data_IF_677765945400
#
_entry.id   IF_677765945400
#
_cell.length_a   1.000
_cell.length_b   1.000
_cell.length_c   1.000
_cell.angle_alpha   90.00
_cell.angle_beta   90.00
_cell.angle_gamma   90.00
#
_symmetry.space_group_name_H-M   'P 1'
#
loop_
_entity.id
_entity.type
_entity.pdbx_description
1 polymer ?
#
# COMPACT_ATOMS: atom_id res chain seq x y z
N UNK A 1 -11.52 -22.08 -38.13
CA UNK A 1 -12.00 -22.52 -36.97
C UNK A 1 -12.00 -21.47 -35.92
N UNK A 2 -12.60 -21.28 -35.29
CA UNK A 2 -13.27 -20.06 -34.39
C UNK A 2 -12.61 -21.03 -33.31
N UNK A 3 -11.77 -20.04 -31.71
CA UNK A 3 -11.20 -21.30 -30.71
C UNK A 3 -12.30 -21.33 -30.05
N UNK A 4 -12.40 -22.38 -28.97
CA UNK A 4 -13.37 -22.21 -27.77
C UNK A 4 -13.48 -21.23 -27.07
N UNK A 5 -12.35 -20.23 -26.88
CA UNK A 5 -12.24 -19.08 -26.51
C UNK A 5 -13.06 -17.73 -26.98
N UNK A 6 -12.96 -18.26 -28.17
CA UNK A 6 -13.98 -16.69 -28.66
C UNK A 6 -15.74 -17.35 -28.58
N UNK A 7 -15.85 -18.46 -28.19
CA UNK A 7 -17.50 -18.66 -27.93
C UNK A 7 -17.32 -18.54 -26.48
N UNK A 8 -16.79 -18.43 -25.56
CA UNK A 8 -16.65 -18.82 -23.93
C UNK A 8 -16.76 -17.09 -23.83
N UNK A 9 -16.22 -16.25 -24.78
CA UNK A 9 -15.64 -14.39 -24.76
C UNK A 9 -17.36 -14.08 -24.96
N UNK A 10 -18.03 -14.42 -26.37
CA UNK A 10 -19.14 -14.36 -26.98
C UNK A 10 -20.52 -14.45 -25.61
N UNK A 11 -20.27 -15.53 -24.99
CA UNK A 11 -21.39 -16.00 -23.73
C UNK A 11 -21.33 -15.48 -22.70
N UNK A 12 -19.98 -14.57 -22.07
CA UNK A 12 -19.44 -13.77 -21.26
C UNK A 12 -20.30 -12.54 -21.31
N UNK A 13 -20.03 -11.91 -22.98
CA UNK A 13 -20.47 -10.58 -23.11
C UNK A 13 -22.04 -10.31 -23.39
N UNK A 14 -22.91 -11.49 -23.88
CA UNK A 14 -24.24 -11.39 -23.87
C UNK A 14 -24.63 -11.71 -22.36
N UNK A 15 -23.75 -12.67 -21.38
CA UNK A 15 -24.55 -12.53 -19.88
C UNK A 15 -24.94 -11.44 -19.02
N UNK A 16 -23.26 -10.44 -19.32
CA UNK A 16 -22.75 -9.36 -18.92
C UNK A 16 -23.90 -8.04 -19.45
N UNK A 17 -24.19 -8.44 -20.78
CA UNK A 17 -24.88 -7.18 -21.83
C UNK A 17 -26.83 -7.48 -20.83
N UNK A 18 -27.06 -8.57 -20.81
CA UNK A 18 -28.48 -9.37 -20.30
C UNK A 18 -28.79 -8.70 -18.60
N UNK A 19 -27.13 -8.69 -18.05
CA UNK A 19 -27.54 -8.62 -16.78
C UNK A 19 -27.61 -7.09 -16.27
N UNK A 20 -26.62 -6.30 -16.94
CA UNK A 20 -26.96 -4.72 -17.55
C UNK A 20 -28.02 -4.38 -17.60
N UNK A 21 -28.76 -4.97 -18.48
CA UNK A 21 -30.16 -4.28 -18.85
C UNK A 21 -31.40 -4.65 -17.75
N UNK A 22 -31.17 -5.90 -17.05
CA UNK A 22 -32.22 -6.56 -16.11
C UNK A 22 -31.92 -5.05 -14.99
N UNK A 23 -30.22 -5.12 -14.53
CA UNK A 23 -30.03 -3.85 -13.66
C UNK A 23 -30.69 -2.38 -13.96
N UNK A 24 -31.05 -1.95 -15.72
CA UNK A 24 -31.42 -0.56 -15.88
C UNK A 24 -32.74 -1.10 -15.59
N UNK A 25 -33.92 -1.87 -15.56
CA UNK A 25 -34.86 -2.38 -15.71
C UNK A 25 -35.81 -2.64 -14.55
N UNK A 26 -34.87 -2.55 -13.22
CA UNK A 26 -35.48 -2.57 -11.67
C UNK A 26 -35.58 -0.89 -10.94
N UNK A 27 -34.72 -0.31 -11.41
CA UNK A 27 -34.16 0.97 -10.65
C UNK A 27 -34.42 2.16 -11.06
N UNK A 28 -36.01 2.04 -10.90
CA UNK A 28 -36.51 3.87 -11.20
C UNK A 28 -36.12 4.27 -9.90
N UNK A 29 -35.60 4.42 -8.84
CA UNK A 29 -35.16 5.03 -7.64
C UNK A 29 -33.38 4.58 -7.29
N UNK A 30 -33.01 4.84 -7.24
CA UNK A 30 -31.77 4.57 -6.24
C UNK A 30 -31.41 4.33 -5.13
N UNK A 31 -31.01 3.44 -4.82
CA UNK A 31 -31.53 3.64 -3.45
C UNK A 31 -30.93 4.52 -2.34
N UNK A 32 -31.64 5.71 -1.20
CA UNK A 32 -31.34 7.00 -1.04
C UNK A 32 -30.08 6.44 -0.59
N UNK A 33 -29.34 7.54 -1.28
CA UNK A 33 -27.38 7.78 -0.42
C UNK A 33 -28.08 7.94 0.70
N UNK A 34 -27.13 7.39 2.13
CA UNK A 34 -27.23 7.62 3.09
C UNK A 34 -25.73 8.72 3.14
N UNK A 35 -26.19 10.13 2.67
CA UNK A 35 -25.32 11.13 2.85
C UNK A 35 -24.79 11.13 4.38
N UNK A 36 -23.61 10.21 4.93
CA UNK A 36 -23.38 11.28 6.21
C UNK A 36 -22.54 12.11 6.11
N UNK A 37 -22.80 13.17 6.45
CA UNK A 37 -22.32 14.47 6.92
C UNK A 37 -21.63 14.84 7.24
N UNK A 38 -20.09 14.20 7.05
CA UNK A 38 -19.45 14.28 7.97
C UNK A 38 -19.02 15.85 8.58
N UNK A 39 -19.29 16.86 7.97
CA UNK A 39 -19.38 18.24 8.64
C UNK A 39 -20.23 18.45 9.86
N UNK A 40 -20.67 17.56 10.16
CA UNK A 40 -21.18 17.27 11.66
C UNK A 40 -20.59 16.69 12.64
N UNK A 41 -20.08 15.84 12.46
CA UNK A 41 -18.93 14.73 12.81
C UNK A 41 -18.11 16.05 12.81
N UNK A 42 -18.18 16.77 14.35
CA UNK A 42 -17.35 17.79 15.15
C UNK A 42 -15.87 16.65 15.50
N UNK A 43 -15.36 16.14 14.72
CA UNK A 43 -14.00 15.44 14.54
C UNK A 43 -13.21 16.81 15.51
N UNK A 44 -12.86 16.78 16.28
CA UNK A 44 -11.87 18.10 17.70
C UNK A 44 -10.73 17.66 16.85
N UNK A 45 -11.14 19.14 16.51
CA UNK A 45 -9.63 20.13 15.69
C UNK A 45 -8.13 19.79 16.49
N UNK A 46 -8.49 19.70 17.67
CA UNK A 46 -7.17 19.43 18.73
C UNK A 46 -7.68 18.16 19.51
N UNK A 47 -7.17 17.14 19.22
CA UNK A 47 -6.62 16.34 19.84
C UNK A 47 -5.33 15.99 19.72
N UNK A 48 -5.10 17.34 21.18
CA UNK A 48 -3.42 16.82 21.18
C UNK A 48 -2.78 15.44 21.46
N UNK A 49 -1.72 15.54 20.39
CA UNK A 49 -1.25 14.14 20.55
C UNK A 49 -1.14 13.58 21.71
N UNK A 50 -1.73 12.90 22.78
CA UNK A 50 -1.86 12.51 24.17
C UNK A 50 -1.06 11.17 24.01
N UNK A 51 0.29 11.52 23.98
CA UNK A 51 0.92 10.06 24.26
C UNK A 51 0.09 9.17 24.62
N UNK A 52 0.37 8.13 23.53
CA UNK A 52 -0.95 6.40 23.80
C UNK A 52 -0.49 6.09 25.57
N UNK A 53 -2.05 5.48 26.38
CA UNK A 53 -2.51 5.66 27.44
C UNK A 53 -1.80 4.33 27.47
N UNK A 54 -0.70 4.38 28.86
CA UNK A 54 -0.24 2.67 29.35
C UNK A 54 -0.75 2.04 29.84
N UNK A 55 -1.11 1.30 29.83
CA UNK A 55 -2.17 -0.41 30.39
C UNK A 55 -0.72 -0.49 32.10
N UNK A 56 -0.93 0.04 33.42
CA UNK A 56 -0.89 0.02 34.64
C UNK A 56 -1.22 -1.03 34.99
N UNK A 57 -2.24 -1.55 34.64
CA UNK A 57 -3.11 -2.94 35.48
C UNK A 57 -1.86 -4.27 35.55
N UNK A 58 -2.36 -5.22 35.93
CA UNK A 58 -2.04 -6.50 35.86
C UNK A 58 -2.44 -7.44 34.43
N UNK A 59 -1.17 -8.16 34.09
CA UNK A 59 -1.12 -8.75 32.46
C UNK A 59 -2.17 -9.74 32.44
N UNK A 60 -3.24 -9.70 32.87
CA UNK A 60 -4.50 -10.68 32.86
C UNK A 60 -5.13 -10.12 31.47
N UNK A 61 -5.72 -11.42 30.55
CA UNK A 61 -6.82 -11.20 29.48
C UNK A 61 -7.83 -9.64 30.03
N UNK A 62 -8.41 -10.13 31.02
CA UNK A 62 -9.53 -9.37 31.58
C UNK A 62 -9.06 -7.50 31.83
N UNK A 63 -7.89 -7.63 32.44
CA UNK A 63 -7.58 -6.04 32.80
C UNK A 63 -6.93 -5.53 31.34
N UNK A 64 -6.26 -6.09 30.20
CA UNK A 64 -5.96 -5.76 29.06
C UNK A 64 -7.13 -5.44 27.93
N UNK A 65 -8.00 -6.56 28.00
CA UNK A 65 -9.58 -6.01 26.86
C UNK A 65 -10.49 -5.15 27.82
N UNK A 66 -10.16 -5.02 29.16
CA UNK A 66 -10.87 -3.44 29.49
C UNK A 66 -10.24 -2.58 29.34
N UNK A 67 -8.63 -2.41 29.08
CA UNK A 67 -7.82 -1.49 29.16
C UNK A 67 -8.31 -0.68 27.92
N UNK A 68 -8.32 -1.55 26.53
CA UNK A 68 -8.07 -1.07 24.83
C UNK A 68 -9.68 -2.13 24.59
N UNK A 69 -10.69 -1.53 25.16
CA UNK A 69 -12.01 -2.71 25.04
C UNK A 69 -12.42 -1.29 23.37
N UNK A 70 -12.02 -0.33 23.01
CA UNK A 70 -12.39 0.52 22.19
C UNK A 70 -11.86 -0.30 20.67
N UNK A 71 -11.22 -1.15 20.54
CA UNK A 71 -11.10 -1.71 19.34
C UNK A 71 -11.84 -2.20 18.63
N UNK A 72 -12.58 -2.06 17.14
CA UNK A 72 -13.34 -2.36 16.64
C UNK A 72 -13.10 -4.21 16.49
N UNK A 73 -13.59 -4.86 17.23
CA UNK A 73 -14.02 -6.48 16.91
C UNK A 73 -14.70 -6.61 15.60
N UNK A 74 -13.61 -7.03 14.66
CA UNK A 74 -14.68 -7.72 13.65
C UNK A 74 -14.91 -9.36 14.01
N UNK A 75 -16.54 -9.03 13.73
CA UNK A 75 -16.98 -10.64 14.53
C UNK A 75 -16.83 -11.46 13.43
N UNK A 76 -16.32 -11.51 12.46
CA UNK A 76 -15.72 -12.81 11.48
C UNK A 76 -14.51 -13.23 11.74
N UNK A 77 -13.36 -12.12 12.27
CA UNK A 77 -12.11 -12.09 12.60
C UNK A 77 -11.99 -13.18 14.21
N UNK A 78 -12.98 -12.78 14.91
CA UNK A 78 -13.52 -12.71 16.30
C UNK A 78 -14.06 -13.96 16.49
N UNK A 79 -14.97 -14.57 15.71
CA UNK A 79 -14.90 -16.05 15.41
C UNK A 79 -14.33 -17.01 15.15
N UNK A 80 -13.21 -16.56 14.08
CA UNK A 80 -12.22 -17.79 13.91
C UNK A 80 -10.88 -17.87 14.86
N UNK A 81 -10.45 -16.21 15.38
CA UNK A 81 -9.46 -15.57 16.57
C UNK A 81 -10.19 -15.18 17.19
N UNK A 82 -10.07 -15.36 18.30
CA UNK A 82 -10.98 -15.12 19.32
C UNK A 82 -10.04 -14.09 20.22
N UNK A 83 -10.71 -13.07 20.59
CA UNK A 83 -9.76 -12.00 20.99
C UNK A 83 -9.08 -12.59 22.40
N UNK A 84 -9.71 -12.83 23.57
CA UNK A 84 -9.48 -13.43 24.45
C UNK A 84 -8.71 -14.24 24.37
N UNK A 85 -8.63 -15.21 23.38
CA UNK A 85 -7.58 -16.67 23.35
C UNK A 85 -5.99 -16.03 22.67
N UNK A 86 -6.83 -15.09 21.87
CA UNK A 86 -4.72 -14.49 21.36
C UNK A 86 -4.16 -13.80 22.50
N UNK A 87 -5.26 -12.78 23.46
CA UNK A 87 -4.03 -12.36 24.35
C UNK A 87 -3.95 -13.38 25.13
N UNK A 88 -4.49 -14.22 25.70
CA UNK A 88 -4.14 -15.37 26.68
C UNK A 88 -2.54 -16.10 26.23
N UNK A 89 -2.61 -16.11 24.65
CA UNK A 89 -1.73 -17.07 23.72
C UNK A 89 -0.47 -16.11 24.19
N UNK A 90 -0.21 -14.95 23.95
CA UNK A 90 0.48 -14.02 23.79
C UNK A 90 0.93 -13.74 25.39
N UNK A 91 0.15 -13.81 26.26
CA UNK A 91 1.05 -13.71 27.71
C UNK A 91 1.12 -15.02 28.10
N UNK A 92 0.81 -16.13 27.71
CA UNK A 92 1.91 -17.51 28.06
C UNK A 92 3.25 -17.63 26.89
N UNK A 93 3.46 -16.49 25.68
CA UNK A 93 4.71 -16.43 25.48
C UNK A 93 5.59 -15.77 26.51
N UNK A 94 4.58 -15.10 26.65
CA UNK A 94 5.89 -14.14 28.23
C UNK A 94 5.66 -12.63 27.67
N UNK A 95 5.24 -11.94 26.51
CA UNK A 95 4.82 -11.05 25.94
C UNK A 95 3.78 -10.02 27.21
N UNK A 96 4.81 -8.98 27.50
CA UNK A 96 4.06 -7.90 27.79
C UNK A 96 3.32 -6.69 26.83
N UNK A 97 2.53 -6.20 27.44
CA UNK A 97 1.40 -5.25 26.79
C UNK A 97 1.30 -4.22 27.27
N UNK A 98 2.48 -2.95 27.00
CA UNK A 98 2.40 -1.44 27.68
C UNK A 98 1.73 -0.68 27.15
N UNK A 99 1.16 -0.25 26.16
CA UNK A 99 0.01 0.59 25.36
C UNK A 99 -1.05 -0.24 24.42
N UNK A 100 -1.42 0.83 24.02
CA UNK A 100 -2.24 0.67 22.77
C UNK A 100 -2.06 -0.29 21.79
N UNK A 101 -0.66 0.67 21.28
CA UNK A 101 0.23 0.50 20.28
C UNK A 101 0.78 -1.32 20.13
N UNK A 102 1.05 -1.57 21.14
CA UNK A 102 1.14 -2.84 21.82
C UNK A 102 0.13 -3.87 21.21
N UNK A 103 -0.67 -3.53 22.09
CA UNK A 103 -2.03 -4.33 21.68
C UNK A 103 -2.46 -4.56 20.40
N UNK A 104 -2.69 -3.20 19.43
CA UNK A 104 -2.82 -3.52 18.09
C UNK A 104 -2.09 -4.24 17.16
N UNK A 105 -0.65 -3.84 17.71
CA UNK A 105 0.19 -4.47 16.69
C UNK A 105 0.20 -6.28 16.77
N UNK A 106 -0.43 -6.76 18.03
CA UNK A 106 0.26 -7.77 18.18
C UNK A 106 -1.43 -8.31 17.30
N UNK A 107 -2.38 -7.58 17.60
CA UNK A 107 -3.78 -7.98 17.47
C UNK A 107 -4.11 -8.10 15.74
N UNK A 108 -2.94 -7.28 14.85
CA UNK A 108 -2.76 -7.10 13.62
C UNK A 108 -3.03 -8.47 12.96
N UNK A 109 -2.02 -9.24 13.31
CA UNK A 109 -1.96 -10.63 13.18
C UNK A 109 -3.29 -11.51 12.70
N UNK A 110 -3.88 -11.20 13.98
CA UNK A 110 -5.45 -12.26 13.27
C UNK A 110 -5.75 -11.82 11.88
N UNK A 111 -6.21 -10.82 11.14
CA UNK A 111 -6.74 -10.32 10.79
C UNK A 111 -5.53 -10.69 8.79
N UNK A 112 -4.27 -11.02 8.99
CA UNK A 112 -3.76 -11.38 8.21
C UNK A 112 -4.08 -12.80 8.03
N UNK A 113 -4.04 -13.37 9.30
CA UNK A 113 -4.32 -15.39 9.52
C UNK A 113 -5.54 -15.13 8.75
N UNK A 114 -6.83 -14.55 9.07
CA UNK A 114 -7.93 -14.72 7.95
C UNK A 114 -7.67 -14.41 6.87
N UNK A 115 -7.16 -13.86 6.59
CA UNK A 115 -6.46 -13.05 4.83
C UNK A 115 -5.83 -14.88 4.55
N UNK A 116 -5.13 -15.46 4.58
CA UNK A 116 -3.85 -16.19 4.50
C UNK A 116 -4.73 -17.86 4.77
N UNK A 117 -5.45 -17.99 5.33
CA UNK A 117 -6.61 -19.29 5.77
C UNK A 117 -7.43 -18.90 4.35
N UNK A 118 -7.82 -18.41 3.77
CA UNK A 118 -8.78 -18.49 2.48
C UNK A 118 -7.62 -17.72 1.47
N UNK A 119 -6.60 -17.81 1.07
CA UNK A 119 -5.71 -17.79 0.15
C UNK A 119 -4.55 -18.97 0.59
N UNK A 120 -4.67 -20.27 0.33
CA UNK A 120 -3.68 -20.98 0.58
C UNK A 120 -1.80 -20.89 -0.30
N UNK A 121 -2.88 -20.09 -1.36
CA UNK A 121 -1.58 -19.99 -2.41
C UNK A 121 -0.66 -18.59 -1.66
N UNK A 122 -0.70 -17.93 -0.97
CA UNK A 122 -0.31 -17.07 -0.05
C UNK A 122 1.08 -17.69 0.78
N UNK A 123 0.26 -18.11 1.67
CA UNK A 123 1.38 -19.15 2.55
C UNK A 123 2.24 -20.52 2.28
N UNK A 124 1.70 -21.05 0.78
CA UNK A 124 2.47 -22.19 0.39
C UNK A 124 3.38 -21.52 -0.61
N UNK A 125 3.14 -20.27 -1.15
CA UNK A 125 4.40 -20.03 -1.55
C UNK A 125 5.80 -19.31 -1.05
N UNK A 126 5.49 -18.82 0.50
CA UNK A 126 6.85 -18.40 1.25
C UNK A 126 7.20 -17.16 1.15
N UNK A 127 5.97 -16.38 0.18
CA UNK A 127 6.18 -14.94 0.08
C UNK A 127 5.97 -14.00 1.18
N UNK A 128 5.31 -14.95 2.18
CA UNK A 128 5.38 -13.98 3.43
C UNK A 128 6.72 -13.96 4.70
N UNK A 129 7.75 -14.69 4.33
CA UNK A 129 8.51 -14.93 4.48
C UNK A 129 8.88 -16.01 5.42
N UNK A 130 7.42 -17.09 5.82
CA UNK A 130 7.50 -17.89 6.57
C UNK A 130 7.95 -19.29 5.65
N UNK A 131 8.67 -20.56 5.81
CA UNK A 131 8.58 -21.51 4.97
C UNK A 131 7.28 -21.85 4.41
N UNK A 132 7.73 -22.14 3.16
CA UNK A 132 6.99 -22.72 2.49
C UNK A 132 6.46 -24.60 3.28
N UNK A 133 4.71 -24.42 3.77
CA UNK A 133 4.20 -25.73 3.87
C UNK A 133 2.97 -26.09 3.21
N UNK A 134 2.38 -26.94 3.11
CA UNK A 134 1.27 -27.37 3.25
C UNK A 134 0.23 -27.62 4.15
N UNK A 135 0.43 -27.21 5.74
CA UNK A 135 -0.26 -27.55 6.56
C UNK A 135 -1.02 -26.25 7.48
N UNK A 136 -1.69 -25.91 7.23
CA UNK A 136 -2.32 -24.64 8.07
C UNK A 136 -1.39 -24.21 9.23
N UNK A 137 -1.44 -25.54 10.22
CA UNK A 137 -1.33 -25.38 11.38
C UNK A 137 0.38 -25.02 11.51
N UNK A 138 0.47 -25.59 10.72
CA UNK A 138 2.24 -24.98 11.07
C UNK A 138 2.92 -23.98 10.45
N UNK A 139 1.91 -23.68 9.25
CA UNK A 139 1.95 -22.41 9.26
C UNK A 139 1.45 -21.31 10.09
N UNK A 140 0.50 -21.37 10.76
CA UNK A 140 0.11 -20.23 11.26
C UNK A 140 0.72 -19.93 12.71
N UNK A 141 1.55 -20.98 13.30
CA UNK A 141 2.07 -21.42 14.54
C UNK A 141 3.27 -20.47 13.71
N UNK A 142 4.02 -20.84 12.98
CA UNK A 142 5.19 -19.84 12.39
C UNK A 142 4.82 -18.81 12.06
N UNK A 143 3.46 -18.68 11.59
CA UNK A 143 3.21 -16.98 11.17
C UNK A 143 2.98 -15.87 12.96
N UNK A 144 2.47 -16.67 13.42
CA UNK A 144 2.92 -15.95 14.60
C UNK A 144 3.50 -15.67 15.42
N UNK A 145 4.77 -16.59 15.47
CA UNK A 145 6.11 -16.47 15.89
C UNK A 145 6.58 -15.44 15.21
N UNK A 146 6.90 -15.49 13.76
CA UNK A 146 7.27 -14.30 13.23
C UNK A 146 6.99 -12.86 12.82
N UNK A 147 5.41 -12.76 13.24
CA UNK A 147 4.59 -11.48 13.77
C UNK A 147 5.13 -10.73 15.30
N UNK A 148 5.19 -11.81 15.81
CA UNK A 148 5.65 -11.27 17.09
C UNK A 148 7.18 -10.97 17.27
N UNK A 149 7.74 -11.34 16.97
CA UNK A 149 9.23 -11.04 16.84
C UNK A 149 9.54 -10.04 15.99
N UNK A 150 8.97 -9.48 14.97
CA UNK A 150 8.72 -8.66 13.28
C UNK A 150 8.89 -7.44 14.67
N UNK A 151 7.60 -7.31 15.17
CA UNK A 151 6.97 -6.20 16.29
C UNK A 151 7.88 -5.83 17.26
N UNK A 152 8.17 -6.99 17.89
CA UNK A 152 9.37 -6.74 19.10
C UNK A 152 10.71 -6.31 18.93
N UNK A 153 11.35 -6.69 17.38
CA UNK A 153 12.14 -5.62 16.70
C UNK A 153 11.92 -4.02 16.16
N UNK A 154 10.73 -3.67 15.86
CA UNK A 154 9.91 -2.42 15.85
C UNK A 154 10.35 -1.60 17.21
N UNK A 155 9.85 -2.61 17.92
CA UNK A 155 9.88 -1.81 19.49
C UNK A 155 11.25 -1.87 19.52
N UNK A 156 12.11 -2.90 19.90
CA UNK A 156 13.44 -2.36 20.67
C UNK A 156 14.71 -1.34 19.64
N UNK A 157 14.05 -1.24 18.31
CA UNK A 157 14.49 -0.07 17.25
C UNK A 157 13.80 1.68 17.72
N UNK A 158 12.93 1.67 17.80
CA UNK A 158 12.09 2.62 18.59
C UNK A 158 12.80 2.89 20.02
N UNK A 159 12.85 1.93 20.75
CA UNK A 159 13.45 2.10 22.05
C UNK A 159 14.57 2.76 22.22
N UNK A 160 15.95 2.22 21.37
CA UNK A 160 17.19 2.87 20.72
C UNK A 160 17.24 4.00 20.24
N UNK A 161 15.91 4.33 18.95
CA UNK A 161 16.06 5.46 18.28
C UNK A 161 14.29 5.83 17.99
N UNK A 162 14.06 6.61 19.07
CA UNK A 162 13.27 7.28 19.05
C UNK A 162 12.04 7.77 17.61
N UNK A 163 12.77 8.21 16.69
CA UNK A 163 12.35 8.71 15.52
C UNK A 163 12.14 7.17 14.26
N UNK A 164 12.53 6.39 14.96
CA UNK A 164 12.19 4.88 14.28
C UNK A 164 10.22 5.21 14.02
N UNK A 165 9.82 5.37 13.07
CA UNK A 165 8.85 4.99 12.81
C UNK A 165 8.10 3.72 12.26
N UNK A 166 9.14 3.17 11.78
CA UNK A 166 8.44 1.66 11.47
C UNK A 166 9.80 1.12 10.68
N UNK A 167 9.73 -0.15 9.90
CA UNK A 167 10.41 -0.42 9.37
C UNK A 167 9.73 -2.06 7.98
N UNK A 168 11.11 -2.44 7.74
CA UNK A 168 11.29 -3.86 6.90
C UNK A 168 12.24 -4.69 7.47
N UNK A 169 11.90 -5.71 6.80
CA UNK A 169 12.63 -7.20 6.96
C UNK A 169 13.23 -7.45 5.77
N UNK A 170 14.73 -7.82 5.69
CA UNK A 170 15.91 -7.96 4.22
C UNK A 170 16.40 -9.19 4.63
N UNK A 171 17.15 -9.66 3.58
CA UNK A 171 18.08 -10.64 3.58
C UNK A 171 17.44 -12.41 3.32
N UNK A 172 18.08 -13.38 2.87
CA UNK A 172 17.35 -14.53 2.27
C UNK A 172 16.54 -15.33 3.25
N UNK A 173 16.60 -14.93 4.70
CA UNK A 173 15.84 -14.97 5.59
C UNK A 173 14.80 -14.21 5.93
N UNK A 174 14.38 -13.16 5.65
CA UNK A 174 14.04 -11.99 6.08
C UNK A 174 14.28 -11.72 8.10
N UNK A 175 15.37 -11.85 8.35
CA UNK A 175 15.56 -11.63 9.35
C UNK A 175 16.67 -10.53 9.90
N UNK A 176 17.12 -9.11 9.00
CA UNK A 176 17.73 -8.29 8.98
C UNK A 176 16.60 -7.03 9.19
N UNK A 177 16.42 -6.40 9.71
CA UNK A 177 15.57 -5.26 10.00
C UNK A 177 16.51 -4.16 9.82
N UNK A 178 15.27 -3.58 8.95
CA UNK A 178 15.80 -1.98 8.70
C UNK A 178 14.89 -0.82 9.01
N UNK A 179 14.97 -0.36 9.88
CA UNK A 179 14.40 1.10 10.38
C UNK A 179 13.92 2.11 9.55
N UNK A 180 12.78 2.34 9.65
CA UNK A 180 12.35 3.83 8.98
C UNK A 180 12.39 4.96 9.73
N UNK A 181 13.46 6.19 9.02
CA UNK A 181 12.91 6.91 10.06
C UNK A 181 13.63 8.59 9.53
N UNK A 182 13.10 9.41 10.21
CA UNK A 182 13.58 10.55 8.94
C UNK A 182 15.03 10.51 8.49
N UNK A 183 14.97 11.38 7.17
CA UNK A 183 15.83 11.77 6.13
C UNK A 183 16.45 10.06 5.74
N UNK A 184 16.29 9.17 6.00
CA UNK A 184 16.76 7.27 5.52
C UNK A 184 15.77 7.21 4.11
N UNK A 185 16.88 6.46 3.29
CA UNK A 185 16.22 6.02 2.49
C UNK A 185 17.21 4.77 2.01
N UNK A 186 16.19 4.04 1.59
CA UNK A 186 17.00 2.56 1.31
C UNK A 186 16.50 2.36 0.10
N UNK A 187 17.89 1.89 -1.26
CA UNK A 187 17.54 1.96 -2.65
C UNK A 187 18.56 -0.07 -2.66
N UNK A 188 17.28 -0.12 -3.45
CA UNK A 188 17.03 -1.83 -3.78
C UNK A 188 17.13 -1.42 -5.20
N UNK A 189 18.88 -2.05 -6.08
CA UNK A 189 18.51 -2.02 -7.31
C UNK A 189 18.82 -3.40 -7.80
N UNK A 190 17.42 -3.24 -8.94
CA UNK A 190 17.48 -4.41 -9.49
C UNK A 190 17.28 -4.01 -11.61
N UNK A 191 17.26 -5.27 -12.18
CA UNK A 191 17.95 -5.13 -13.62
C UNK A 191 17.34 -3.83 -14.28
N UNK A 192 16.02 -3.54 -13.91
CA UNK A 192 15.12 -2.87 -14.68
C UNK A 192 14.47 -1.45 -13.85
N UNK A 193 15.26 -1.17 -12.80
CA UNK A 193 15.10 0.05 -11.71
C UNK A 193 15.46 -0.37 -10.82
N UNK A 194 14.69 0.57 -9.51
CA UNK A 194 15.41 0.81 -8.12
C UNK A 194 14.02 1.30 -7.45
N UNK A 195 13.49 0.17 -6.11
CA UNK A 195 12.87 0.58 -5.34
C UNK A 195 13.65 1.34 -4.10
N UNK A 196 12.36 2.36 -3.61
CA UNK A 196 13.28 3.13 -2.62
C UNK A 196 11.79 2.73 -1.33
N UNK A 197 12.73 2.55 0.05
CA UNK A 197 11.79 2.07 1.12
C UNK A 197 12.11 3.31 2.00
N UNK A 198 11.33 3.60 3.30
CA UNK A 198 11.80 4.83 3.72
C UNK A 198 11.08 6.26 3.77
N UNK A 199 12.18 7.29 4.06
CA UNK A 199 11.33 8.75 3.32
C UNK A 199 11.38 8.90 2.11
N UNK A 200 10.11 9.39 1.41
CA UNK A 200 9.98 9.70 -0.06
C UNK A 200 10.73 10.70 -0.40
N UNK A 201 11.70 10.29 -1.48
CA UNK A 201 12.56 11.44 -2.46
C UNK A 201 11.73 11.67 -3.42
N UNK A 202 12.28 13.55 -3.98
CA UNK A 202 11.17 13.76 -5.17
C UNK A 202 11.48 13.24 -6.26
N UNK A 203 11.23 12.94 -7.16
CA UNK A 203 11.67 12.49 -8.68
C UNK A 203 12.84 13.55 -9.48
N UNK A 204 13.29 14.59 -8.79
CA UNK A 204 14.74 14.99 -9.54
C UNK A 204 15.78 13.94 -8.33
N UNK A 205 15.36 14.08 -6.94
CA UNK A 205 16.28 13.36 -6.49
C UNK A 205 16.70 11.84 -6.34
N UNK A 206 15.61 11.47 -6.92
CA UNK A 206 15.69 9.98 -7.11
C UNK A 206 16.38 10.08 -8.85
N UNK A 207 16.15 10.72 -9.35
CA UNK A 207 17.08 10.78 -10.94
C UNK A 207 18.06 11.41 -10.33
N UNK A 208 18.69 12.19 -9.90
CA UNK A 208 20.30 12.74 -9.37
C UNK A 208 21.13 11.57 -9.09
N UNK A 209 20.54 10.99 -7.85
CA UNK A 209 20.61 9.07 -7.30
C UNK A 209 21.19 8.47 -8.15
N UNK A 210 19.83 7.97 -8.96
CA UNK A 210 20.28 7.08 -9.85
C UNK A 210 21.21 7.14 -11.19
N UNK A 211 21.68 8.16 -11.19
CA UNK A 211 21.95 8.60 -12.96
C UNK A 211 23.11 9.60 -12.64
N UNK A 212 23.36 10.10 -11.48
CA UNK A 212 24.47 11.35 -11.08
C UNK A 212 25.57 11.00 -9.73
N UNK A 213 24.57 9.92 -9.28
CA UNK A 213 25.17 9.46 -8.06
C UNK A 213 25.72 10.62 -6.87
N UNK A 214 24.31 11.26 -7.23
CA UNK A 214 24.36 12.76 -6.17
C UNK A 214 23.25 12.38 -5.54
N UNK A 215 23.76 12.30 -3.92
CA UNK A 215 23.22 12.10 -2.53
C UNK A 215 22.26 13.28 -2.25
N UNK A 216 21.09 13.20 -1.96
CA UNK A 216 20.50 14.30 -1.67
C UNK A 216 20.68 14.76 -0.10
N UNK A 217 20.97 16.21 0.38
CA UNK A 217 21.57 16.61 1.31
C UNK A 217 20.63 16.49 2.40
N UNK A 218 21.17 16.03 3.83
CA UNK A 218 20.03 15.73 4.96
C UNK A 218 19.68 13.95 4.90
N UNK A 219 19.99 13.50 3.63
CA UNK A 219 19.52 11.77 3.65
C UNK A 219 20.80 10.98 3.91
N UNK A 220 20.54 10.06 4.69
CA UNK A 220 20.99 8.56 4.94
C UNK A 220 20.79 7.48 3.76
N UNK A 221 21.46 7.35 2.68
CA UNK A 221 21.25 6.72 1.68
C UNK A 221 21.70 5.50 1.45
N UNK A 222 21.03 4.47 1.63
CA UNK A 222 21.51 2.68 2.28
C UNK A 222 21.12 2.15 1.03
N UNK A 223 22.21 1.41 -0.02
CA UNK A 223 21.63 0.45 -1.23
C UNK A 223 21.68 -0.34 -0.58
N UNK A 224 21.00 -1.65 -1.13
CA UNK A 224 20.48 -3.16 -0.95
C UNK A 224 20.98 -3.73 -2.62
N UNK A 225 21.21 -4.96 -2.49
CA UNK A 225 21.70 -5.82 -3.37
C UNK A 225 20.32 -6.45 -3.84
N UNK A 226 20.22 -7.24 -4.80
CA UNK A 226 19.43 -8.14 -5.39
C UNK A 226 18.87 -8.97 -4.09
N UNK A 227 19.37 -9.46 -3.28
CA UNK A 227 19.08 -10.16 -2.29
C UNK A 227 18.58 -9.70 -1.01
N UNK A 228 18.30 -7.94 -1.13
CA UNK A 228 18.09 -7.18 -0.29
C UNK A 228 19.56 -7.13 0.89
N UNK A 229 20.74 -8.14 0.36
CA UNK A 229 21.63 -7.42 1.60
C UNK A 229 22.03 -5.79 1.78
N UNK A 230 22.83 -5.17 2.66
CA UNK A 230 23.31 -3.79 3.05
C UNK A 230 24.49 -3.90 1.60
N UNK A 231 24.76 -3.06 1.03
CA UNK A 231 26.20 -3.03 0.23
C UNK A 231 26.65 -1.80 1.05
N UNK A 232 28.16 -1.86 1.34
CA UNK A 232 28.82 -1.34 1.65
C UNK A 232 29.51 -0.08 0.81
N UNK A 233 29.32 -0.22 -0.68
CA UNK A 233 29.59 0.81 -1.79
C UNK A 233 28.40 0.98 -2.55
N UNK A 234 28.28 2.02 -2.86
CA UNK A 234 27.14 2.44 -3.83
C UNK A 234 27.62 1.88 -5.23
N UNK A 235 26.33 0.87 -5.92
CA UNK A 235 26.45 0.27 -7.02
C UNK A 235 26.59 1.45 -7.85
N UNK A 236 27.09 0.80 -9.37
CA UNK A 236 27.48 1.76 -10.40
C UNK A 236 26.25 2.65 -10.70
N UNK A 237 26.93 3.64 -11.45
CA UNK A 237 25.39 4.63 -12.09
C UNK A 237 24.80 3.90 -13.13
N UNK A 238 23.58 4.31 -13.07
CA UNK A 238 22.79 3.65 -14.51
C UNK A 238 23.05 4.39 -15.48
N UNK A 239 23.67 3.74 -16.33
CA UNK A 239 23.16 4.19 -17.80
C UNK A 239 22.46 4.30 -18.39
N UNK A 240 22.31 5.19 -19.74
CA UNK A 240 21.02 5.33 -20.54
C UNK A 240 20.72 3.99 -21.53
N UNK A 241 22.20 3.38 -21.79
CA UNK A 241 22.08 2.22 -22.40
C UNK A 241 21.47 1.38 -21.63
N UNK A 242 21.45 0.64 -20.26
CA UNK A 242 21.16 -0.04 -19.53
C UNK A 242 19.49 -0.05 -19.56
N UNK A 243 19.01 1.11 -19.71
CA UNK A 243 17.66 1.45 -19.73
C UNK A 243 17.31 1.26 -21.23
N UNK A 244 18.10 1.82 -22.02
CA UNK A 244 17.32 1.47 -23.50
C UNK A 244 17.37 0.19 -24.19
N UNK A 245 18.68 -0.79 -23.89
CA UNK A 245 18.77 -2.13 -24.36
C UNK A 245 18.13 -3.20 -24.09
N UNK A 246 17.25 -2.96 -22.24
CA UNK A 246 16.43 -4.07 -22.05
C UNK A 246 14.56 -3.91 -22.33
N UNK A 247 14.44 -2.47 -23.10
CA UNK A 247 13.17 -2.64 -23.91
C UNK A 247 12.66 -3.31 -24.42
N UNK A 248 13.42 -3.44 -25.36
CA UNK A 248 13.54 -4.40 -26.90
C UNK A 248 13.50 -5.74 -26.53
N UNK A 249 14.25 -6.69 -24.94
CA UNK A 249 14.09 -7.70 -25.00
C UNK A 249 12.97 -7.67 -24.26
N UNK A 250 12.13 -7.06 -23.11
CA UNK A 250 10.87 -7.14 -22.65
C UNK A 250 9.55 -7.15 -23.86
N UNK A 251 9.70 -6.64 -24.73
CA UNK A 251 8.72 -6.28 -26.05
C UNK A 251 9.07 -7.46 -26.73
N UNK A 252 10.28 -8.22 -27.22
CA UNK A 252 10.18 -10.08 -27.22
C UNK A 252 9.95 -11.19 -26.41
N UNK A 253 9.88 -10.62 -25.24
CA UNK A 253 9.73 -12.10 -24.56
C UNK A 253 7.84 -11.77 -23.99
N UNK A 254 7.28 -10.42 -24.22
CA UNK A 254 6.39 -10.00 -24.07
C UNK A 254 5.08 -11.46 -25.51
N UNK A 255 6.00 -10.15 -26.65
CA UNK A 255 5.75 -11.37 -27.85
C UNK A 255 6.21 -12.64 -27.97
N UNK A 256 7.30 -13.43 -27.32
CA UNK A 256 7.39 -14.61 -27.22
C UNK A 256 6.74 -15.41 -25.67
N UNK A 257 5.77 -14.96 -25.19
CA UNK A 257 5.17 -15.82 -24.38
C UNK A 257 4.42 -17.24 -25.10
N UNK A 258 4.61 -18.25 -25.48
CA UNK A 258 4.05 -19.16 -25.25
C UNK A 258 2.81 -19.35 -24.85
N UNK A 259 1.96 -19.55 -25.13
CA UNK A 259 0.62 -19.50 -24.10
C UNK A 259 1.26 -21.00 -22.81
N UNK A 260 0.74 -20.16 -21.83
CA UNK A 260 0.98 -21.29 -20.68
C UNK A 260 0.39 -22.90 -21.52
N UNK A 261 1.32 -23.97 -21.00
CA UNK A 261 0.58 -25.19 -21.32
C UNK A 261 -0.83 -25.36 -20.27
N UNK A 262 -1.88 -25.27 -21.27
CA UNK A 262 -3.00 -25.59 -20.02
C UNK A 262 -2.86 -26.81 -19.87
N UNK A 263 -3.06 -26.63 -18.28
CA UNK A 263 -3.61 -28.21 -17.77
C UNK A 263 -4.04 -29.02 -18.25
N UNK A 264 -4.38 -29.95 -19.05
CA UNK A 264 -4.91 -31.16 -19.46
C UNK A 264 -4.70 -32.05 -19.53
N UNK A 265 -5.42 -32.71 -18.36
CA UNK A 265 -5.25 -34.57 -17.83
C UNK A 265 -5.16 -34.42 -16.26
N UNK A 266 -5.61 -34.49 -15.68
CA UNK A 266 -6.45 -35.66 -14.70
C UNK A 266 -7.35 -36.49 -15.24
N UNK A 267 -7.51 -37.90 -14.68
CA UNK A 267 -7.60 -38.89 -15.55
C UNK A 267 -9.17 -39.08 -14.66
N UNK A 268 -10.35 -38.85 -15.17
CA UNK A 268 -11.69 -39.06 -14.06
C UNK A 268 -12.00 -40.32 -14.59
N UNK A 269 -11.59 -40.92 -13.13
CA UNK A 269 -12.44 -42.03 -12.86
C UNK A 269 -11.77 -42.42 -11.33
N UNK A 270 -13.12 -42.54 -11.02
CA UNK A 270 -13.43 -42.38 -9.44
C UNK A 270 -14.04 -41.99 -8.54
N UNK A 271 -14.88 -42.99 -8.69
CA UNK A 271 -16.27 -43.01 -7.88
C UNK A 271 -15.88 -42.58 -6.34
N UNK A 272 -17.05 -41.25 -6.09
CA UNK A 272 -17.84 -40.86 -4.92
C UNK A 272 -19.05 -40.57 -5.04
N UNK A 273 -19.30 -41.42 -4.07
CA UNK A 273 -21.23 -41.48 -4.12
C UNK A 273 -21.73 -40.10 -3.78
N UNK A 274 -22.86 -39.49 -3.61
CA UNK A 274 -23.12 -37.91 -3.56
C UNK A 274 -23.58 -38.52 -2.07
N UNK A 275 -23.07 -37.45 -0.93
CA UNK A 275 -23.85 -36.81 -0.10
C UNK A 275 -24.59 -35.21 -0.17
N UNK A 276 -25.99 -35.75 -0.84
CA UNK A 276 -26.64 -34.80 -0.70
C UNK A 276 -26.84 -34.44 0.64
N UNK A 277 -25.93 -33.25 1.52
CA UNK A 277 -26.24 -32.15 2.55
C UNK A 277 -25.57 -31.35 3.35
N UNK A 278 -24.58 -30.22 1.93
CA UNK A 278 -24.23 -29.54 2.52
C UNK A 278 -24.14 -28.34 1.27
N UNK A 279 -25.22 -27.22 0.97
CA UNK A 279 -25.35 -26.50 0.38
C UNK A 279 -25.79 -24.64 1.32
N UNK A 280 -24.46 -24.64 2.24
CA UNK A 280 -24.01 -23.45 1.85
C UNK A 280 -22.74 -22.44 1.16
N UNK A 281 -23.18 -22.00 0.55
CA UNK A 281 -22.75 -20.58 0.00
C UNK A 281 -20.92 -20.84 -0.04
N UNK A 282 -20.30 -21.43 -0.50
CA UNK A 282 -18.90 -21.34 -0.95
C UNK A 282 -18.70 -19.75 -1.45
N UNK A 283 -18.38 -19.17 -0.72
CA UNK A 283 -17.70 -17.48 -1.64
C UNK A 283 -16.30 -17.99 -2.26
N UNK A 284 -16.34 -17.75 -3.25
CA UNK A 284 -15.45 -17.59 -4.04
C UNK A 284 -13.97 -16.71 -3.58
N UNK A 285 -13.22 -16.59 -3.77
CA UNK A 285 -12.10 -16.18 -3.42
C UNK A 285 -11.91 -14.76 -3.96
N UNK A 286 -12.69 -13.70 -2.71
CA UNK A 286 -12.60 -12.36 -2.91
C UNK A 286 -11.35 -11.90 -3.52
N UNK A 287 -11.30 -11.82 -5.23
CA UNK A 287 -10.26 -11.13 -5.75
C UNK A 287 -9.82 -9.59 -5.03
N UNK A 288 -8.51 -9.11 -5.10
CA UNK A 288 -8.13 -8.18 -4.75
C UNK A 288 -9.26 -6.71 -5.22
N UNK A 289 -9.52 -6.51 -4.13
CA UNK A 289 -10.85 -5.09 -3.99
C UNK A 289 -10.44 -4.08 -5.93
N UNK A 290 -11.30 -3.75 -6.33
CA UNK A 290 -11.04 -2.96 -7.63
C UNK A 290 -9.98 -1.95 -7.31
N UNK A 291 -10.44 -1.48 -6.30
CA UNK A 291 -9.40 -0.24 -5.28
C UNK A 291 -8.05 -0.83 -5.27
N UNK A 292 -7.54 -1.97 -4.97
CA UNK A 292 -6.31 -2.44 -5.08
C UNK A 292 -5.81 -2.87 -6.05
N UNK A 293 -6.30 -3.07 -7.08
CA UNK A 293 -5.98 -3.53 -7.95
C UNK A 293 -5.68 -2.23 -8.85
N UNK A 294 -6.34 -0.55 -9.06
CA UNK A 294 -6.42 0.28 -9.32
C UNK A 294 -5.09 1.40 -8.99
N UNK A 295 -5.11 1.29 -7.71
CA UNK A 295 -4.09 1.60 -6.91
C UNK A 295 -2.31 1.06 -7.50
N UNK A 296 -2.74 -0.31 -7.23
CA UNK A 296 -1.32 -0.97 -8.58
C UNK A 296 -1.08 -0.40 -9.30
N UNK A 297 -2.30 -0.38 -10.53
CA UNK A 297 -2.38 -0.29 -11.51
C UNK A 297 -1.69 1.60 -11.90
N UNK A 298 -2.49 1.91 -11.22
CA UNK A 298 -1.75 3.55 -11.34
C UNK A 298 -0.39 3.65 -10.75
N UNK A 299 0.15 3.25 -10.18
CA UNK A 299 0.94 2.83 -9.72
C UNK A 299 2.21 2.42 -10.76
N UNK A 300 1.76 1.28 -11.40
CA UNK A 300 3.04 0.80 -12.58
C UNK A 300 2.67 1.55 -13.30
N UNK A 301 1.47 2.35 -13.77
CA UNK A 301 1.58 3.39 -14.69
C UNK A 301 2.36 4.29 -14.56
N UNK A 302 2.49 5.21 -13.23
CA UNK A 302 3.38 5.77 -12.96
C UNK A 302 5.22 5.72 -13.18
N UNK A 303 5.68 3.93 -12.69
CA UNK A 303 6.06 4.16 -12.92
C UNK A 303 6.96 3.85 -14.26
N UNK A 304 5.94 3.44 -15.25
CA UNK A 304 6.41 3.22 -16.53
C UNK A 304 6.79 4.60 -17.35
N UNK A 305 5.84 5.58 -17.30
CA UNK A 305 5.92 7.11 -17.08
C UNK A 305 7.13 8.06 -17.41
N UNK A 306 7.55 7.31 -15.56
CA UNK A 306 8.92 7.74 -15.62
C UNK A 306 10.47 7.36 -16.01
N UNK A 307 10.34 5.87 -15.84
CA UNK A 307 10.88 5.03 -17.01
C UNK A 307 10.59 5.36 -18.50
N UNK A 308 9.57 6.29 -18.78
CA UNK A 308 9.47 6.98 -20.48
C UNK A 308 10.18 8.28 -20.38
N UNK A 309 10.14 8.76 -19.38
CA UNK A 309 10.43 10.33 -19.37
C UNK A 309 12.22 9.96 -19.02
N UNK A 310 12.25 9.14 -18.55
CA UNK A 310 14.11 8.43 -18.43
C UNK A 310 14.92 8.49 -20.00
N UNK A 311 14.30 8.27 -20.93
CA UNK A 311 14.71 8.16 -22.24
C UNK A 311 15.11 9.30 -23.38
N UNK A 312 14.47 10.57 -22.36
CA UNK A 312 14.88 11.68 -22.80
C UNK A 312 16.49 12.66 -23.01
N UNK A 313 16.75 13.45 -23.80
CA UNK A 313 18.32 13.60 -23.09
C UNK A 313 18.27 14.52 -21.73
N UNK A 314 19.18 14.51 -21.16
CA UNK A 314 19.66 14.98 -19.57
C UNK A 314 18.83 16.54 -19.56
N UNK A 315 19.44 17.40 -20.73
CA UNK A 315 19.04 18.77 -20.50
C UNK A 315 17.17 18.77 -20.47
N UNK A 316 16.58 18.19 -21.45
CA UNK A 316 15.59 18.20 -21.73
C UNK A 316 15.02 17.41 -20.43
N UNK A 317 15.49 16.54 -19.67
CA UNK A 317 14.84 15.76 -18.49
C UNK A 317 14.92 16.88 -17.13
N UNK A 318 15.97 17.57 -17.03
CA UNK A 318 16.59 18.63 -15.81
C UNK A 318 15.15 19.53 -16.68
N UNK A 319 15.04 19.79 -17.73
CA UNK A 319 14.04 20.77 -18.43
C UNK A 319 12.64 20.41 -17.54
N UNK A 320 12.46 19.04 -17.86
CA UNK A 320 10.89 18.73 -17.48
C UNK A 320 10.59 18.49 -15.76
N UNK A 321 11.52 17.95 -15.07
CA UNK A 321 11.79 17.85 -13.74
C UNK A 321 11.76 19.50 -13.38
N UNK A 322 12.51 20.24 -13.15
CA UNK A 322 12.68 21.51 -13.40
C UNK A 322 11.21 22.35 -13.40
N UNK A 323 10.71 22.32 -14.82
CA UNK A 323 9.64 22.72 -15.27
C UNK A 323 8.34 22.34 -14.58
N UNK A 324 8.58 21.34 -13.95
CA UNK A 324 7.21 20.99 -13.02
C UNK A 324 7.11 21.23 -11.45
N UNK A 325 8.50 21.70 -11.63
CA UNK A 325 8.56 22.62 -10.39
C UNK A 325 8.61 24.22 -10.58
N UNK A 326 8.74 25.17 -11.92
CA UNK A 326 8.52 26.65 -12.36
C UNK A 326 7.67 26.95 -12.93
N UNK A 327 6.75 25.87 -13.42
CA UNK A 327 5.17 26.36 -14.16
C UNK A 327 4.14 26.48 -13.14
N UNK A 328 4.21 26.66 -12.41
CA UNK A 328 3.06 26.73 -11.20
C UNK A 328 3.37 27.89 -10.33
N UNK A 329 2.33 28.89 -10.17
CA UNK A 329 2.41 30.34 -9.47
C UNK A 329 2.54 29.43 -8.24
N UNK A 330 3.29 30.21 -7.16
CA UNK A 330 3.87 30.00 -5.43
C UNK A 330 2.72 30.43 -5.08
N UNK A 331 2.28 29.24 -3.05
CA UNK A 331 0.86 29.13 -2.95
C UNK A 331 0.59 30.52 -2.53
N UNK A 332 1.89 31.10 -2.46
CA UNK A 332 1.25 32.41 -1.81
C UNK A 332 1.18 33.54 -3.02
N UNK A 333 1.39 33.51 -4.59
CA UNK A 333 0.92 34.15 -5.63
C UNK A 333 -0.29 33.62 -5.97
N UNK A 334 -0.67 32.63 -5.83
CA UNK A 334 -2.49 32.55 -6.07
C UNK A 334 -2.84 32.35 -5.31
N UNK A 335 -2.80 32.67 -3.85
CA UNK A 335 -3.66 33.02 -2.41
C UNK A 335 -3.88 34.54 -3.44
N UNK A 336 -2.78 35.38 -3.85
CA UNK A 336 -2.80 36.87 -3.25
C UNK A 336 -3.42 37.14 -4.89
N UNK A 337 -3.32 36.46 -6.31
CA UNK A 337 -3.64 37.04 -7.68
C UNK A 337 -5.28 36.73 -7.90
N UNK A 338 -5.84 35.48 -7.12
CA UNK A 338 -7.24 34.68 -7.30
C UNK A 338 -8.08 35.02 -6.04
N UNK A 339 -8.04 35.73 -5.12
CA UNK A 339 -8.76 35.71 -3.70
C UNK A 339 -10.17 35.18 -4.11
N UNK A 340 -10.83 35.51 -4.96
CA UNK A 340 -12.88 35.06 -4.78
C UNK A 340 -13.01 33.93 -5.53
N UNK A 341 -11.45 33.81 -6.27
CA UNK A 341 -12.08 31.86 -6.90
C UNK A 341 -11.38 30.85 -6.00
N UNK A 342 -10.27 31.35 -5.14
CA UNK A 342 -10.06 30.28 -4.27
C UNK A 342 -11.13 30.86 -3.20
N UNK A 343 -11.90 31.58 -2.40
CA UNK A 343 -13.13 31.44 -1.58
C UNK A 343 -14.50 30.28 -2.58
N UNK A 344 -14.36 30.70 -3.90
CA UNK A 344 -15.50 30.07 -4.15
C UNK A 344 -15.33 28.60 -3.93
N UNK A 345 -13.52 28.52 -4.56
CA UNK A 345 -13.35 26.93 -4.65
C UNK A 345 -13.26 26.45 -3.18
N UNK A 346 -13.02 26.67 -2.06
CA UNK A 346 -13.12 26.38 -0.79
C UNK A 346 -14.54 26.23 -0.60
N UNK A 347 -15.68 26.82 -0.60
CA UNK A 347 -16.68 27.10 -0.48
C UNK A 347 -17.29 25.75 -1.71
N UNK A 348 -17.19 25.65 -2.35
CA UNK A 348 -16.96 23.92 -3.21
C UNK A 348 -16.71 23.13 -2.76
N UNK A 349 -15.96 23.42 -2.35
CA UNK A 349 -14.62 22.24 -0.73
C UNK A 349 -15.21 22.03 -0.19
N UNK A 350 -16.14 22.87 0.56
CA UNK A 350 -17.00 22.57 1.95
C UNK A 350 -18.33 22.12 1.85
N UNK A 351 -18.76 22.26 0.44
CA UNK A 351 -20.81 22.06 -0.29
C UNK A 351 -20.57 20.79 -0.50
N UNK A 352 -19.28 20.17 -1.08
CA UNK A 352 -19.58 18.86 -1.48
C UNK A 352 -18.34 17.68 -1.02
N UNK A 353 -17.83 18.08 -0.34
CA UNK A 353 -16.64 17.33 0.28
C UNK A 353 -14.71 17.71 -0.92
N UNK A 354 -14.11 17.06 -0.45
CA UNK A 354 -12.91 17.18 -0.67
C UNK A 354 -13.02 16.40 -2.11
N UNK A 355 -13.09 15.24 -2.61
CA UNK A 355 -13.33 14.39 -3.78
C UNK A 355 -13.91 14.89 -4.83
N UNK A 356 -15.42 15.09 -4.67
CA UNK A 356 -16.13 15.56 -5.21
C UNK A 356 -16.30 17.38 -5.69
N UNK A 357 -16.18 17.86 -4.30
CA UNK A 357 -15.73 19.41 -4.94
C UNK A 357 -14.76 19.70 -5.65
N UNK A 358 -13.49 18.93 -5.52
CA UNK A 358 -12.33 18.84 -6.42
C UNK A 358 -12.45 18.56 -7.92
N UNK A 359 -13.35 17.07 -8.24
CA UNK A 359 -13.85 17.49 -9.28
C UNK A 359 -14.77 18.35 -10.52
N UNK A 360 -15.53 18.95 -9.06
CA UNK A 360 -16.14 20.22 -9.83
C UNK A 360 -15.41 21.39 -9.93
N UNK A 361 -14.49 21.91 -8.89
CA UNK A 361 -13.25 22.92 -9.38
C UNK A 361 -12.74 22.39 -10.36
N UNK A 362 -11.75 21.40 -10.68
CA UNK A 362 -11.59 21.18 -12.18
C UNK A 362 -12.02 20.81 -13.46
N UNK A 363 -13.40 20.81 -13.59
CA UNK A 363 -14.21 21.68 -14.55
C UNK A 363 -14.80 22.69 -14.42
N UNK A 364 -14.71 23.60 -13.67
CA UNK A 364 -14.90 25.48 -13.76
C UNK A 364 -13.35 25.97 -14.20
N UNK A 365 -12.68 25.68 -12.92
CA UNK A 365 -11.54 26.28 -12.97
C UNK A 365 -10.29 25.24 -12.78
N UNK A 366 -9.69 24.49 -13.51
CA UNK A 366 -8.62 23.66 -13.61
C UNK A 366 -7.08 24.20 -12.97
N UNK A 367 -6.97 25.34 -13.00
CA UNK A 367 -5.40 26.09 -11.97
C UNK A 367 -5.60 25.54 -10.63
N UNK A 368 -7.07 26.51 -10.28
CA UNK A 368 -7.44 26.24 -8.63
C UNK A 368 -7.66 25.32 -8.25
N UNK A 369 -7.98 23.81 -9.18
CA UNK A 369 -8.48 22.85 -8.49
C UNK A 369 -6.72 21.81 -8.49
N UNK A 370 -6.03 21.76 -9.55
CA UNK A 370 -4.57 21.71 -9.15
C UNK A 370 -3.84 21.99 -8.23
N UNK A 371 -4.04 23.58 -8.19
CA UNK A 371 -3.51 24.10 -6.90
C UNK A 371 -3.84 23.69 -5.37
N UNK A 372 -5.05 23.87 -5.38
CA UNK A 372 -5.75 22.27 -3.85
C UNK A 372 -5.24 20.92 -4.15
N UNK A 373 -5.21 20.79 -5.44
CA UNK A 373 -5.09 19.20 -5.05
C UNK A 373 -3.14 19.07 -4.41
N UNK A 374 -2.25 20.46 -4.78
CA UNK A 374 -1.12 20.05 -4.15
C UNK A 374 -1.12 20.80 -2.87
N UNK A 375 -1.72 21.99 -2.45
CA UNK A 375 -1.80 21.78 -1.13
C UNK A 375 -2.24 20.78 -0.25
N UNK A 376 -3.14 19.71 -0.40
CA UNK A 376 -3.43 18.91 0.66
C UNK A 376 -2.65 18.03 0.11
N UNK A 377 -1.84 17.74 -0.66
CA UNK A 377 -0.67 16.43 -0.97
C UNK A 377 0.48 17.17 -0.02
N UNK A 378 0.93 18.05 0.04
CA UNK A 378 1.88 18.92 0.53
C UNK A 378 1.29 18.86 2.27
N UNK A 379 0.08 18.95 2.98
CA UNK A 379 -0.35 18.71 4.14
C UNK A 379 -0.39 17.37 4.76
N UNK A 380 -0.58 16.58 3.71
CA UNK A 380 -0.60 14.94 4.08
C UNK A 380 0.86 14.58 3.82
N UNK A 381 2.03 15.39 3.55
CA UNK A 381 3.44 15.11 3.86
C UNK A 381 4.64 16.68 3.89
N UNK A 382 4.33 16.79 5.02
CA UNK A 382 4.71 18.27 5.69
C UNK A 382 6.38 17.79 5.47
N UNK A 383 7.03 18.64 5.05
CA UNK A 383 8.23 18.67 4.46
C UNK A 383 8.80 19.58 5.44
N UNK A 384 9.75 19.27 6.27
CA UNK A 384 10.38 20.04 7.42
C UNK A 384 11.85 20.92 6.37
N UNK A 385 11.14 21.95 5.74
CA UNK A 385 12.06 23.20 4.99
C UNK A 385 12.52 23.77 6.44
N UNK A 386 13.54 23.64 7.15
CA UNK A 386 14.05 24.73 8.10
C UNK A 386 14.27 25.22 7.09
N UNK A 387 13.63 26.67 7.53
CA UNK A 387 13.85 28.15 7.02
C UNK A 387 15.11 28.68 7.92
N UNK A 388 16.39 28.32 7.47
CA UNK A 388 17.84 28.92 8.31
C UNK A 388 17.82 30.15 7.78
N UNK A 389 17.00 31.26 8.61
CA UNK A 389 17.09 33.06 8.56
C UNK A 389 18.69 32.81 9.58
N UNK A 390 19.20 32.64 9.01
CA UNK A 390 20.88 33.25 9.70
C UNK A 390 21.45 34.19 8.93
N UNK A 391 21.16 35.51 9.39
CA UNK A 391 21.76 36.46 9.28
C UNK A 391 22.46 37.22 7.39
#
# INVERSE_FOLDING_TARGET
>A
MKTQIDYIKAELYEAFEKKAEELKKGVDEPPPVRVYDFSELDLPENEEETEPEKHEGPQTVEALLNSFEEMLVYPEIDEKYPQSEWVQMLLNRGIVIEDFADYSGYLSARQNLVYFENNPIIWQSGETGNLPTEDWETFKASFIDRHIWQYQQLKAAAAVDPEVTGGFFVGPDHKTFLPFKPGRVYVSRFERGAFFHGQSLTEKQKFDLLFKGIHPEGYDIIYLDGDDAILSEAPPLITREEIGGKREKIQVEQNSSTPFPSMEGFPADGNFAPHDDFAETFSEPTQPTAAAQMARAQEEKRRMEFLEKLTKNDAELERLLTSESQGLPTDKHIETAFPKQFEKALATLQRYGFKEGLQRIKKTDREVAAHLERIFLSQQHPTHAKQDTSR
#
